data_IF_650920852593
#
_entry.id   IF_650920852593
#
_cell.length_a   1.000
_cell.length_b   1.000
_cell.length_c   1.000
_cell.angle_alpha   90.00
_cell.angle_beta   90.00
_cell.angle_gamma   90.00
#
_symmetry.space_group_name_H-M   'P 1'
#
loop_
_entity.id
_entity.type
_entity.pdbx_description
1 polymer ?
#
# COMPACT_ATOMS: atom_id res chain seq x y z
N UNK A 1 -2.50 -2.53 -17.80
CA UNK A 1 -2.44 -4.02 -18.61
C UNK A 1 -0.99 -4.65 -18.00
N UNK A 2 0.04 -3.65 -18.09
CA UNK A 2 1.07 -4.15 -17.25
C UNK A 2 1.74 -4.42 -15.89
N UNK A 3 1.03 -4.26 -15.14
CA UNK A 3 1.01 -4.85 -13.94
C UNK A 3 0.21 -6.00 -14.07
N UNK A 4 -0.87 -6.76 -15.03
CA UNK A 4 -1.48 -7.89 -14.78
C UNK A 4 -0.62 -8.98 -15.46
N UNK A 5 0.00 -7.75 -16.24
CA UNK A 5 1.08 -9.29 -17.45
C UNK A 5 2.43 -9.38 -16.38
N UNK A 6 2.90 -8.83 -15.82
CA UNK A 6 3.75 -8.95 -14.71
C UNK A 6 3.08 -10.06 -14.04
N UNK A 7 2.11 -9.99 -13.61
CA UNK A 7 1.42 -11.34 -12.56
C UNK A 7 1.39 -12.63 -13.55
N UNK A 8 0.72 -12.36 -14.94
CA UNK A 8 1.12 -13.73 -15.47
C UNK A 8 2.24 -13.87 -15.81
N UNK A 9 3.38 -13.37 -15.96
CA UNK A 9 4.88 -14.02 -16.15
C UNK A 9 5.05 -14.19 -14.73
N UNK A 10 4.97 -13.75 -13.29
CA UNK A 10 5.50 -13.91 -12.58
C UNK A 10 4.56 -14.35 -11.21
N UNK A 11 4.08 -15.47 -11.59
CA UNK A 11 3.07 -16.23 -10.42
C UNK A 11 3.33 -15.41 -8.89
N UNK A 12 2.56 -15.18 -8.29
CA UNK A 12 2.72 -14.74 -7.38
C UNK A 12 1.25 -13.96 -6.04
N UNK A 13 1.29 -13.96 -5.33
CA UNK A 13 -0.21 -13.75 -4.18
C UNK A 13 0.15 -12.89 -3.48
N UNK A 14 -0.73 -12.75 -2.47
CA UNK A 14 -0.50 -11.47 -1.17
C UNK A 14 -0.93 -11.52 -0.15
N UNK A 15 -1.15 -11.77 1.35
CA UNK A 15 -1.64 -12.42 2.49
C UNK A 15 -1.46 -10.65 3.06
N UNK A 16 -2.85 -10.45 4.22
CA UNK A 16 -2.87 -9.78 5.18
C UNK A 16 -2.18 -10.04 6.43
N UNK A 17 -1.89 -9.71 7.41
CA UNK A 17 -0.84 -9.79 8.47
C UNK A 17 -1.63 -9.11 9.53
N UNK A 18 -2.52 -9.52 10.94
CA UNK A 18 -3.08 -8.86 11.26
C UNK A 18 -2.47 -9.40 13.26
N UNK A 19 -2.48 -7.82 13.90
CA UNK A 19 -2.22 -8.48 15.49
C UNK A 19 -0.53 -9.01 15.38
N UNK A 20 -0.17 -8.05 14.61
CA UNK A 20 1.37 -8.64 14.79
C UNK A 20 2.50 -7.45 14.34
N UNK A 21 3.39 -7.36 15.02
CA UNK A 21 4.54 -6.06 14.99
C UNK A 21 4.83 -5.97 13.71
N UNK A 22 4.98 -4.60 13.35
CA UNK A 22 5.79 -4.84 12.05
C UNK A 22 7.14 -5.03 11.95
N UNK A 23 7.76 -4.79 12.91
CA UNK A 23 9.39 -5.31 12.45
C UNK A 23 9.88 -6.37 12.77
N UNK A 24 8.59 -7.21 13.51
CA UNK A 24 8.36 -8.04 13.27
C UNK A 24 8.32 -9.41 11.96
N UNK A 25 6.75 -8.65 11.12
CA UNK A 25 6.79 -9.29 10.08
C UNK A 25 7.85 -8.77 9.34
N UNK A 26 8.65 -7.92 8.97
CA UNK A 26 9.58 -7.61 8.28
C UNK A 26 10.80 -8.51 8.43
N UNK A 27 11.25 -8.81 10.26
CA UNK A 27 11.78 -10.09 10.01
C UNK A 27 11.61 -10.97 9.69
N UNK A 28 10.03 -11.65 9.87
CA UNK A 28 9.54 -12.94 9.36
C UNK A 28 9.94 -13.06 7.64
N UNK A 29 9.66 -12.00 7.21
CA UNK A 29 9.70 -11.57 5.67
C UNK A 29 11.12 -12.05 5.19
N UNK A 30 12.17 -11.63 5.82
CA UNK A 30 13.52 -11.71 5.61
C UNK A 30 14.07 -12.62 5.77
N UNK A 31 13.82 -13.82 6.56
CA UNK A 31 14.12 -15.12 7.34
C UNK A 31 13.58 -15.85 5.91
N UNK A 32 12.79 -15.37 5.52
CA UNK A 32 12.30 -16.93 4.28
C UNK A 32 12.26 -16.22 3.17
N UNK A 33 13.01 -15.40 3.01
CA UNK A 33 13.62 -15.32 1.69
C UNK A 33 14.41 -16.72 0.82
N UNK A 34 14.97 -17.21 1.05
CA UNK A 34 15.26 -18.52 0.76
C UNK A 34 14.48 -19.23 0.43
N UNK A 35 13.17 -19.42 0.30
CA UNK A 35 12.07 -20.40 0.12
C UNK A 35 11.13 -19.27 -1.19
N UNK A 36 11.49 -18.43 -0.66
CA UNK A 36 10.84 -17.14 -2.25
C UNK A 36 10.73 -16.34 -2.03
N UNK A 37 10.58 -14.88 -2.99
CA UNK A 37 10.24 -14.20 -2.87
C UNK A 37 9.37 -12.95 -1.97
N UNK A 38 9.27 -12.95 -0.70
CA UNK A 38 8.38 -12.13 0.00
C UNK A 38 9.07 -11.01 0.80
N UNK A 39 8.10 -9.91 0.60
CA UNK A 39 8.14 -8.92 1.32
C UNK A 39 7.08 -8.25 1.85
N UNK A 40 7.10 -7.14 2.99
CA UNK A 40 6.23 -6.48 3.09
C UNK A 40 5.99 -5.13 1.91
N UNK A 41 4.50 -5.13 1.84
CA UNK A 41 4.05 -4.46 0.23
C UNK A 41 3.16 -3.40 1.04
N UNK A 42 2.15 -3.51 1.92
CA UNK A 42 1.83 -2.52 2.51
C UNK A 42 2.07 -2.42 4.03
N UNK A 43 1.89 -1.09 4.61
CA UNK A 43 2.21 -0.72 6.22
C UNK A 43 0.67 0.21 6.31
N UNK A 44 -0.24 -0.62 6.77
CA UNK A 44 -1.87 0.31 6.76
C UNK A 44 -2.30 0.79 7.78
N UNK A 45 -2.03 0.08 9.19
CA UNK A 45 -2.31 0.50 10.02
C UNK A 45 -1.61 0.25 11.48
N UNK A 46 -1.07 -0.01 12.53
CA UNK A 46 -0.47 -0.39 14.09
C UNK A 46 -1.62 -1.69 13.75
N UNK A 47 -0.32 -2.56 13.50
CA UNK A 47 -0.63 -4.09 13.51
C UNK A 47 -1.06 -5.08 12.28
N UNK A 48 -1.26 -3.92 11.56
CA UNK A 48 -1.77 -4.24 9.83
C UNK A 48 -1.06 -4.04 8.80
N UNK A 49 -0.81 -5.39 8.24
CA UNK A 49 0.84 -5.29 7.12
C UNK A 49 0.08 -6.16 6.13
N UNK A 50 0.66 -5.99 5.11
CA UNK A 50 0.35 -6.71 4.13
C UNK A 50 1.82 -6.84 3.56
N UNK A 51 1.94 -8.75 2.77
CA UNK A 51 2.92 -9.26 2.52
C UNK A 51 2.68 -9.45 1.09
N UNK A 52 3.96 -9.68 0.40
CA UNK A 52 3.35 -10.07 -0.93
C UNK A 52 4.90 -10.56 -1.66
N UNK A 53 4.56 -11.35 -2.96
CA UNK A 53 5.49 -11.93 -3.55
C UNK A 53 5.32 -13.20 -3.92
N UNK A 54 6.23 -14.13 -3.85
CA UNK A 54 6.18 -15.74 -4.61
C UNK A 54 4.67 -16.67 -3.80
N UNK A 55 4.17 -17.32 -4.35
CA UNK A 55 2.93 -18.01 -3.72
C UNK A 55 3.68 -18.73 -2.43
N UNK A 56 5.11 -19.54 -2.82
CA UNK A 56 5.87 -20.08 -1.71
C UNK A 56 6.18 -19.32 -0.52
N UNK A 57 6.99 -18.21 -1.30
CA UNK A 57 7.36 -17.34 0.04
C UNK A 57 6.24 -16.24 0.77
N UNK A 58 4.96 -16.13 0.25
CA UNK A 58 4.20 -15.71 1.05
C UNK A 58 3.43 -16.76 1.61
N UNK A 59 3.15 -17.87 1.31
CA UNK A 59 2.57 -19.05 2.00
C UNK A 59 3.62 -19.16 3.42
N UNK A 60 4.93 -19.35 3.34
CA UNK A 60 5.83 -19.35 4.31
C UNK A 60 5.68 -18.61 5.06
N UNK A 61 5.65 -17.20 4.47
CA UNK A 61 5.43 -16.11 5.65
C UNK A 61 4.16 -15.96 6.19
N UNK A 62 3.43 -16.37 5.69
CA UNK A 62 1.92 -16.57 6.39
C UNK A 62 1.73 -17.54 7.81
N UNK A 63 2.51 -18.49 7.75
CA UNK A 63 3.08 -19.42 8.69
C UNK A 63 3.74 -19.25 9.37
N UNK A 64 4.94 -18.44 9.11
CA UNK A 64 5.91 -18.05 10.42
C UNK A 64 4.55 -16.88 11.18
N UNK A 65 4.41 -16.36 10.27
CA UNK A 65 3.50 -14.84 10.79
C UNK A 65 2.63 -15.51 12.04
N UNK A 66 1.56 -16.49 11.71
CA UNK A 66 0.58 -17.28 12.29
C UNK A 66 1.48 -17.81 13.67
N UNK A 67 2.38 -18.56 13.63
CA UNK A 67 3.09 -19.31 14.51
C UNK A 67 3.86 -18.11 15.76
N UNK A 68 3.89 -17.28 14.96
CA UNK A 68 4.76 -15.95 15.66
C UNK A 68 3.75 -14.78 16.60
N UNK A 69 2.48 -15.65 16.14
CA UNK A 69 1.39 -14.90 17.23
C UNK A 69 0.15 -13.80 16.88
N UNK A 70 0.30 -13.41 15.20
CA UNK A 70 -0.74 -13.08 14.50
C UNK A 70 -2.27 -13.65 15.22
N UNK A 71 -2.95 -12.28 15.08
CA UNK A 71 -4.10 -12.66 15.27
C UNK A 71 -5.19 -13.38 13.64
N UNK A 72 -4.94 -12.86 12.99
CA UNK A 72 -5.46 -12.96 12.00
C UNK A 72 -4.43 -13.13 10.57
N UNK A 73 -4.33 -13.97 9.75
CA UNK A 73 -3.42 -13.98 8.71
C UNK A 73 -4.56 -14.72 7.44
N UNK A 74 -4.53 -13.81 6.05
CA UNK A 74 -5.57 -14.64 5.30
C UNK A 74 -4.85 -14.15 3.64
N UNK A 75 -5.07 -15.05 3.20
CA UNK A 75 -4.39 -14.75 1.48
C UNK A 75 -5.54 -13.89 1.26
N UNK A 76 -4.70 -12.63 -0.02
CA UNK A 76 -5.53 -12.20 -0.07
C UNK A 76 -6.23 -12.37 -1.58
N UNK A 77 -7.55 -12.07 -2.43
CA UNK A 77 -8.17 -12.53 -3.81
C UNK A 77 -7.84 -11.45 -4.62
N UNK A 78 -6.07 -11.34 -5.39
CA UNK A 78 -5.24 -10.94 -6.00
C UNK A 78 -4.88 -11.16 -7.22
N UNK A 79 -4.90 -10.54 -8.35
CA UNK A 79 -4.08 -10.91 -9.34
C UNK A 79 -2.74 -11.21 -9.79
N UNK A 80 -2.10 -10.89 -8.54
CA UNK A 80 -0.92 -10.57 -8.92
C UNK A 80 -0.03 -10.03 -7.40
N UNK A 81 1.39 -10.58 -7.15
CA UNK A 81 2.14 -9.92 -5.93
C UNK A 81 2.76 -8.30 -5.92
N UNK A 82 1.39 -7.49 -5.88
CA UNK A 82 1.87 -5.85 -6.16
C UNK A 82 2.88 -5.77 -5.22
N UNK A 83 3.76 -4.37 -5.24
CA UNK A 83 4.35 -3.77 -4.52
C UNK A 83 5.52 -5.32 -4.47
N UNK A 84 6.27 -5.88 -4.96
CA UNK A 84 7.14 -6.62 -4.60
C UNK A 84 8.02 -6.58 -5.67
N UNK A 85 9.12 -7.17 -6.21
CA UNK A 85 10.25 -7.41 -6.83
C UNK A 85 9.51 -8.14 -7.86
N UNK A 86 8.89 -8.86 -8.08
CA UNK A 86 8.11 -9.75 -8.69
C UNK A 86 7.23 -8.71 -9.76
N UNK A 87 7.06 -7.22 -9.81
CA UNK A 87 6.52 -6.01 -10.01
C UNK A 87 7.44 -5.95 -11.43
N UNK A 88 8.52 -6.08 -11.43
CA UNK A 88 9.64 -5.23 -12.02
C UNK A 88 9.46 -5.51 -13.60
N UNK A 89 8.71 -6.52 -14.32
CA UNK A 89 8.51 -6.25 -15.32
C UNK A 89 7.57 -5.03 -16.57
N UNK A 90 6.68 -5.27 -15.48
CA UNK A 90 6.02 -3.90 -15.27
C UNK A 90 6.76 -2.43 -15.19
N UNK A 91 7.74 -2.35 -14.53
CA UNK A 91 8.01 -0.87 -14.52
C UNK A 91 8.51 -0.09 -15.91
N UNK A 92 9.24 -0.88 -16.88
CA UNK A 92 9.77 -0.49 -18.28
C UNK A 92 8.07 0.31 -18.63
N UNK A 93 7.10 -0.46 -18.98
CA UNK A 93 5.92 -0.28 -19.11
C UNK A 93 5.42 0.81 -18.95
N UNK A 94 5.07 1.00 -17.28
CA UNK A 94 4.67 2.36 -16.55
C UNK A 94 4.83 3.50 -16.70
N UNK A 95 6.66 2.97 -16.71
CA UNK A 95 7.50 4.49 -16.87
C UNK A 95 7.59 4.77 -18.52
N UNK A 96 7.31 4.68 -19.12
CA UNK A 96 6.79 4.99 -20.28
C UNK A 96 5.72 5.62 -20.37
N UNK A 97 4.66 5.17 -19.74
CA UNK A 97 3.30 5.65 -20.05
C UNK A 97 3.15 6.87 -19.24
N UNK A 98 4.25 6.98 -17.76
CA UNK A 98 4.48 8.24 -17.14
C UNK A 98 4.71 9.21 -17.77
N UNK A 99 6.17 8.96 -18.53
CA UNK A 99 7.11 9.85 -19.11
C UNK A 99 6.06 10.45 -19.83
N UNK A 100 4.78 9.75 -20.88
CA UNK A 100 3.97 10.21 -21.93
C UNK A 100 2.98 11.37 -21.13
N UNK A 101 2.58 10.65 -20.31
CA UNK A 101 1.55 11.83 -19.55
C UNK A 101 2.12 13.13 -19.12
N UNK A 102 1.09 14.33 -19.35
CA UNK A 102 1.52 15.47 -18.95
C UNK A 102 1.58 15.79 -17.71
N UNK A 103 2.20 16.43 -17.23
CA UNK A 103 1.94 16.43 -15.59
C UNK A 103 1.78 18.00 -15.54
N UNK A 104 1.01 18.42 -14.03
CA UNK A 104 0.85 19.81 -13.97
C UNK A 104 1.48 19.71 -12.44
N UNK A 105 2.32 20.97 -11.79
CA UNK A 105 2.69 21.36 -10.50
C UNK A 105 1.41 21.16 -9.41
N UNK A 106 1.65 20.66 -8.49
CA UNK A 106 0.17 20.13 -7.85
C UNK A 106 0.26 21.28 -6.83
N UNK A 107 -1.28 21.86 -6.85
CA UNK A 107 -1.92 23.05 -6.22
C UNK A 107 -1.54 22.68 -4.52
N UNK A 108 -1.66 21.43 -3.88
CA UNK A 108 -2.15 20.69 -3.04
C UNK A 108 -0.97 19.79 -2.76
N UNK A 109 -0.06 19.71 -1.32
CA UNK A 109 0.49 18.44 -1.43
C UNK A 109 0.01 17.02 -1.42
N UNK A 110 1.25 16.30 -1.94
CA UNK A 110 0.57 14.68 -2.27
C UNK A 110 1.28 14.11 -1.32
N UNK A 111 0.68 13.05 -0.34
CA UNK A 111 1.75 12.36 0.35
C UNK A 111 2.19 11.23 -0.57
N UNK A 112 3.43 10.71 -1.12
CA UNK A 112 3.79 9.77 -1.50
C UNK A 112 3.94 8.22 -1.28
N UNK A 113 3.32 7.07 -1.29
CA UNK A 113 3.26 5.99 -0.45
C UNK A 113 4.47 5.25 -0.59
N UNK A 114 5.52 5.74 -1.06
CA UNK A 114 7.15 5.18 -1.34
C UNK A 114 7.37 5.74 0.00
N UNK A 115 7.39 6.85 0.39
CA UNK A 115 8.14 7.70 1.58
C UNK A 115 6.88 7.89 2.54
N UNK A 116 6.13 7.88 2.65
CA UNK A 116 4.81 8.48 3.64
C UNK A 116 4.54 10.26 3.86
N UNK A 117 5.71 10.86 2.75
CA UNK A 117 5.46 12.42 3.18
C UNK A 117 5.46 13.18 1.81
N UNK A 118 4.81 14.35 1.86
CA UNK A 118 4.56 15.46 0.71
C UNK A 118 5.21 15.73 0.28
N UNK A 119 4.98 15.25 -0.97
CA UNK A 119 5.38 15.94 -2.46
C UNK A 119 4.87 17.52 -3.23
N UNK A 120 5.69 18.46 -3.65
CA UNK A 120 4.50 19.35 -4.50
C UNK A 120 5.20 19.10 -5.97
N UNK A 121 6.55 19.15 -6.02
CA UNK A 121 7.27 18.85 -7.39
C UNK A 121 6.92 18.26 -8.29
N UNK A 122 6.56 18.40 -9.32
CA UNK A 122 6.36 17.13 -10.75
C UNK A 122 6.83 16.27 -10.38
N UNK A 123 8.51 16.58 -10.63
CA UNK A 123 9.23 15.63 -10.46
C UNK A 123 9.84 15.08 -10.08
N UNK A 124 9.41 15.15 -8.60
CA UNK A 124 9.78 14.37 -7.21
C UNK A 124 8.16 13.35 -7.21
N UNK A 125 7.35 13.86 -7.83
CA UNK A 125 5.80 13.16 -7.73
C UNK A 125 5.76 12.45 -9.00
N UNK A 126 6.76 12.00 -10.31
CA UNK A 126 6.83 11.58 -11.27
C UNK A 126 8.00 10.27 -10.37
N UNK A 127 8.99 10.70 -9.91
CA UNK A 127 9.78 9.81 -9.62
C UNK A 127 9.33 8.64 -8.59
N UNK A 128 8.27 9.25 -8.07
CA UNK A 128 8.37 8.45 -6.72
C UNK A 128 6.80 7.35 -7.35
N UNK A 129 5.98 7.72 -8.22
CA UNK A 129 4.80 6.91 -9.42
C UNK A 129 6.13 5.86 -9.62
N UNK A 130 7.10 6.19 -10.39
CA UNK A 130 7.96 4.91 -11.05
C UNK A 130 8.70 4.07 -10.00
N UNK A 131 9.05 4.65 -8.33
CA UNK A 131 9.20 3.65 -7.83
C UNK A 131 7.90 2.75 -7.14
N UNK A 132 6.88 3.06 -7.06
CA UNK A 132 6.24 2.91 -6.66
C UNK A 132 5.40 1.39 -6.76
N UNK A 133 5.61 0.54 -8.09
CA UNK A 133 5.72 -0.16 -8.62
C UNK A 133 6.01 -1.38 -7.59
N UNK A 134 7.06 -1.61 -7.33
CA UNK A 134 7.89 -2.54 -6.62
C UNK A 134 8.43 -1.74 -4.86
N UNK A 135 7.85 -0.78 -4.60
CA UNK A 135 7.87 -0.15 -3.28
C UNK A 135 6.81 -0.62 -2.37
N UNK A 136 6.98 -0.57 -1.37
CA UNK A 136 6.02 -1.01 -0.25
C UNK A 136 5.20 0.37 -0.24
N UNK A 137 3.81 0.37 0.06
CA UNK A 137 2.87 1.41 0.21
C UNK A 137 2.89 1.82 1.91
N UNK A 138 3.48 3.17 2.84
CA UNK A 138 3.64 3.72 3.67
C UNK A 138 2.66 4.17 4.25
N UNK A 139 1.22 3.94 4.54
CA UNK A 139 -0.28 4.31 4.05
C UNK A 139 0.04 4.94 5.83
N UNK A 140 0.29 4.45 6.60
CA UNK A 140 0.40 4.63 8.49
C UNK A 140 1.38 5.64 8.14
N UNK A 141 2.63 6.04 7.71
CA UNK A 141 3.07 6.68 7.74
C UNK A 141 2.82 8.58 7.55
N UNK A 142 2.20 8.07 5.76
CA UNK A 142 1.75 8.95 5.30
C UNK A 142 0.68 9.59 6.05
N UNK A 143 -0.86 8.87 7.03
CA UNK A 143 -1.81 9.47 7.55
C UNK A 143 -1.22 10.42 8.60
N UNK A 144 -0.30 9.54 9.70
CA UNK A 144 0.80 10.10 10.90
C UNK A 144 1.52 11.88 10.42
N UNK A 145 2.14 11.65 8.72
CA UNK A 145 2.48 12.49 8.73
C UNK A 145 1.63 14.16 8.41
N UNK A 146 0.31 12.93 7.86
CA UNK A 146 -0.45 14.73 7.24
C UNK A 146 -1.44 15.28 9.08
N UNK A 147 -1.30 14.23 9.73
CA UNK A 147 -1.81 14.73 11.25
C UNK A 147 -0.82 15.64 11.89
N UNK A 148 0.32 15.23 11.29
CA UNK A 148 1.92 16.08 12.19
C UNK A 148 1.67 17.56 11.41
N UNK A 149 1.58 17.67 10.63
CA UNK A 149 1.11 18.61 9.57
C UNK A 149 -0.31 18.95 9.36
N UNK A 150 -0.83 19.16 10.94
CA UNK A 150 -2.33 19.74 11.17
C UNK A 150 -3.41 19.50 10.18
N UNK A 151 -3.34 18.36 9.63
CA UNK A 151 -4.44 17.59 9.38
C UNK A 151 -5.86 17.44 10.29
N UNK A 152 -6.76 17.68 10.20
CA UNK A 152 -7.98 17.48 11.39
C UNK A 152 -9.02 16.42 10.32
N UNK A 153 -9.67 17.02 9.14
CA UNK A 153 -10.58 15.75 8.59
C UNK A 153 -10.09 15.50 7.35
N UNK A 154 -10.71 13.90 7.23
CA UNK A 154 -9.92 13.24 6.45
C UNK A 154 -11.12 12.77 5.17
N UNK A 155 -10.96 12.50 4.18
CA UNK A 155 -12.53 12.19 3.18
C UNK A 155 -11.94 11.09 2.51
N UNK A 156 -12.45 10.00 2.75
CA UNK A 156 -12.14 8.99 1.67
C UNK A 156 -13.40 9.12 0.27
N UNK A 157 -12.76 9.48 -0.70
CA UNK A 157 -13.20 9.56 -1.75
C UNK A 157 -13.54 8.37 -2.68
N UNK A 158 -14.64 7.61 -2.95
CA UNK A 158 -14.71 6.65 -3.65
C UNK A 158 -15.13 5.32 -2.86
N UNK A 159 -15.69 3.96 -3.15
CA UNK A 159 -16.70 3.21 -3.04
C UNK A 159 -15.88 2.65 -1.66
N UNK A 160 -16.85 2.06 -0.83
CA UNK A 160 -16.51 1.10 0.51
C UNK A 160 -15.78 2.63 1.44
N UNK A 161 -15.44 1.62 2.63
CA UNK A 161 -14.99 2.67 3.94
C UNK A 161 -13.33 1.78 4.33
N UNK A 162 -12.56 1.22 3.31
CA UNK A 162 -11.47 0.39 3.77
C UNK A 162 -10.63 1.71 4.92
N UNK A 163 -10.39 2.62 3.95
CA UNK A 163 -9.52 3.88 4.30
C UNK A 163 -9.82 4.52 5.66
N UNK A 164 -11.10 4.43 5.89
CA UNK A 164 -11.73 5.21 7.24
C UNK A 164 -11.66 3.96 8.08
N UNK A 165 -11.51 2.57 8.09
CA UNK A 165 -11.36 1.98 9.11
C UNK A 165 -9.75 1.60 9.59
N UNK A 166 -9.21 1.86 8.28
CA UNK A 166 -7.81 1.99 8.66
C UNK A 166 -7.22 3.32 10.01
N UNK A 167 -7.71 4.47 9.07
CA UNK A 167 -7.50 5.84 9.99
C UNK A 167 -8.18 5.37 10.94
N UNK A 168 -9.16 5.16 11.78
CA UNK A 168 -10.01 4.79 12.68
C UNK A 168 -8.89 4.43 13.56
N UNK A 169 -8.18 3.02 13.24
CA UNK A 169 -6.82 1.73 13.86
C UNK A 169 -5.85 3.10 14.41
N UNK A 170 -5.26 4.12 12.96
CA UNK A 170 -3.76 5.02 12.86
C UNK A 170 -3.84 6.14 14.27
N UNK A 171 -5.60 6.64 14.23
CA UNK A 171 -5.94 8.11 14.97
C UNK A 171 -7.67 7.60 15.09
N UNK A 172 -7.84 7.64 16.32
CA UNK A 172 -9.54 7.26 16.41
C UNK A 172 -9.89 8.54 16.32
N UNK A 173 -9.03 9.77 17.21
CA UNK A 173 -9.68 11.27 16.99
C UNK A 173 -9.90 12.26 16.29
N UNK A 174 -9.32 11.63 14.65
CA UNK A 174 -9.22 12.70 13.91
C UNK A 174 -10.94 12.34 12.93
N UNK A 175 -11.34 13.24 12.45
CA UNK A 175 -12.61 12.99 11.92
C UNK A 175 -12.34 12.88 10.22
N UNK A 176 -13.71 11.65 10.05
CA UNK A 176 -13.36 11.08 9.06
C UNK A 176 -14.58 10.43 8.44
N UNK A 177 -14.80 10.60 6.92
CA UNK A 177 -16.23 10.89 6.25
C UNK A 177 -15.39 10.06 4.71
N UNK A 178 -16.90 9.44 4.25
CA UNK A 178 -16.61 8.65 3.57
C UNK A 178 -17.98 9.67 2.07
N UNK A 179 -16.87 9.19 1.21
CA UNK A 179 -18.32 9.52 -0.15
C UNK A 179 -18.26 8.70 -0.97
N UNK A 180 -18.75 8.09 -0.99
CA UNK A 180 -19.35 6.56 -2.01
C UNK A 180 -20.17 7.11 -3.10
N UNK A 181 -21.08 7.46 -2.36
CA UNK A 181 -21.96 7.21 -3.60
C UNK A 181 -22.34 9.20 -3.97
N UNK A 182 -23.07 9.49 -4.86
CA UNK A 182 -23.74 10.83 -5.12
C UNK A 182 -24.47 11.40 -4.21
N UNK A 183 -25.40 10.70 -3.27
CA UNK A 183 -26.20 11.31 -2.30
C UNK A 183 -25.23 11.56 -0.88
N UNK A 184 -23.88 11.04 -0.82
CA UNK A 184 -23.18 11.50 0.13
C UNK A 184 -22.68 12.95 -0.28
N UNK A 185 -22.23 13.14 -1.65
CA UNK A 185 -21.50 14.43 -2.53
C UNK A 185 -22.82 15.71 -2.04
N UNK A 186 -24.25 15.69 -1.99
CA UNK A 186 -24.93 16.40 -1.92
C UNK A 186 -25.25 17.35 -0.55
N UNK A 187 -24.51 16.80 0.37
CA UNK A 187 -24.06 17.85 1.32
C UNK A 187 -22.87 19.01 1.24
N UNK A 188 -22.17 18.90 0.07
CA UNK A 188 -21.21 20.06 -0.34
C UNK A 188 -21.36 20.65 -1.74
N UNK A 189 -22.33 20.04 -2.29
CA UNK A 189 -23.40 21.02 -3.02
C UNK A 189 -24.01 22.33 -2.88
#
# INVERSE_FOLDING_TARGET
LAMQQAGDLNKGTMAAVIGLDVDKVNDICNSTSADGVVQCANFNSPGQVVISGSVEGVKRGMEMCKSAGAKIVKELVVSAAFHSPLMEPAVENINKAIDQTNFYQSKIPVYTNVTGKSANSTQEIKNKLNEQITAPVQWEASIRNMIDDEVEEFYEIGPGSVLQGLLKRINPDVKRIGIDKYEDLERYL
#
